data_IF_662026259239
#
_entry.id   IF_662026259239
#
_cell.length_a   1.000
_cell.length_b   1.000
_cell.length_c   1.000
_cell.angle_alpha   90.00
_cell.angle_beta   90.00
_cell.angle_gamma   90.00
#
_symmetry.space_group_name_H-M   'P 1'
#
loop_
_entity.id
_entity.type
_entity.pdbx_description
1 polymer ?
#
# COMPACT_ATOMS: atom_id res chain seq x y z
N UNK A 1 15.64 0.40 -8.10
CA UNK A 1 15.50 0.43 -6.59
C UNK A 1 14.38 -0.06 -5.50
N UNK A 2 13.29 0.58 -6.18
CA UNK A 2 11.78 0.35 -5.48
C UNK A 2 11.12 -0.61 -5.47
N UNK A 3 11.38 -1.37 -6.79
CA UNK A 3 10.89 -3.21 -6.96
C UNK A 3 11.60 -4.24 -6.07
N UNK A 4 13.20 -4.02 -5.98
CA UNK A 4 13.50 -5.14 -4.73
C UNK A 4 12.82 -5.10 -3.73
N UNK A 5 13.23 -3.64 -3.22
CA UNK A 5 12.79 -3.36 -1.85
C UNK A 5 11.23 -3.82 -1.49
N UNK A 6 10.39 -3.58 -2.36
CA UNK A 6 8.75 -3.69 -2.13
C UNK A 6 8.06 -5.07 -2.34
N UNK A 7 9.03 -6.14 -2.94
CA UNK A 7 8.89 -7.90 -3.08
C UNK A 7 9.58 -8.03 -1.63
N UNK A 8 10.69 -7.85 -1.64
CA UNK A 8 11.79 -8.83 0.02
C UNK A 8 10.52 -8.37 1.18
N UNK A 9 9.91 -6.93 1.14
CA UNK A 9 9.19 -6.49 2.34
C UNK A 9 7.99 -7.06 2.31
N UNK A 10 7.35 -7.35 0.99
CA UNK A 10 5.76 -8.13 0.80
C UNK A 10 6.12 -9.72 1.19
N UNK A 11 7.35 -10.00 0.66
CA UNK A 11 7.80 -11.24 0.84
C UNK A 11 7.62 -11.66 2.31
N UNK A 12 8.49 -10.88 3.34
CA UNK A 12 8.84 -11.44 4.61
C UNK A 12 7.37 -10.93 5.09
N UNK A 13 6.69 -10.06 4.86
CA UNK A 13 5.64 -10.05 5.48
C UNK A 13 4.68 -10.87 5.24
N UNK A 14 4.31 -11.79 4.44
CA UNK A 14 3.11 -12.42 3.73
C UNK A 14 4.44 -14.09 4.64
N UNK A 15 5.20 -14.02 4.57
CA UNK A 15 5.86 -15.18 5.92
C UNK A 15 5.27 -15.30 7.12
N UNK A 16 5.77 -14.19 7.55
CA UNK A 16 5.68 -13.78 9.09
C UNK A 16 4.21 -13.63 9.49
N UNK A 17 3.14 -12.93 8.74
CA UNK A 17 1.47 -13.26 8.98
C UNK A 17 0.77 -14.29 9.21
N UNK A 18 1.17 -15.04 8.58
CA UNK A 18 0.32 -16.38 8.22
C UNK A 18 1.41 -17.60 8.64
N UNK A 19 2.89 -17.70 7.97
CA UNK A 19 3.43 -18.63 8.85
C UNK A 19 3.75 -19.83 7.27
N UNK A 20 4.98 -20.47 7.32
CA UNK A 20 5.24 -21.30 6.41
C UNK A 20 4.15 -22.33 5.84
N UNK A 21 2.91 -21.93 5.31
CA UNK A 21 1.95 -23.01 4.49
C UNK A 21 2.10 -22.84 3.04
N UNK A 22 1.92 -23.94 2.65
CA UNK A 22 1.73 -24.50 1.39
C UNK A 22 0.99 -24.01 0.61
N UNK A 23 1.57 -22.93 -0.38
CA UNK A 23 1.14 -22.11 -1.60
C UNK A 23 0.79 -19.84 -0.38
N UNK A 24 1.87 -19.70 -0.16
CA UNK A 24 1.75 -18.95 0.45
C UNK A 24 2.13 -17.39 -0.85
N UNK A 25 3.23 -18.16 -1.23
CA UNK A 25 3.49 -17.24 -3.23
C UNK A 25 1.94 -16.44 -3.75
N UNK A 26 1.47 -17.56 -4.00
CA UNK A 26 0.25 -17.76 -5.04
C UNK A 26 -0.62 -16.74 -4.15
N UNK A 27 -1.21 -16.86 -2.72
CA UNK A 27 -1.98 -15.87 -1.71
C UNK A 27 -1.18 -14.79 -1.65
N UNK A 28 -0.36 -14.48 -1.74
CA UNK A 28 0.88 -13.34 -1.73
C UNK A 28 0.98 -12.28 -3.08
N UNK A 29 0.89 -13.42 -4.22
CA UNK A 29 0.80 -12.71 -5.52
C UNK A 29 -0.75 -12.05 -5.65
N UNK A 30 -1.80 -12.59 -4.89
CA UNK A 30 -3.32 -11.94 -5.26
C UNK A 30 -3.45 -11.32 -4.53
N UNK A 31 -2.80 -11.74 -3.18
CA UNK A 31 -2.87 -10.37 -2.17
C UNK A 31 -2.65 -8.82 -2.90
N UNK A 32 -1.03 -8.74 -3.00
CA UNK A 32 -0.51 -8.33 -3.39
C UNK A 32 -1.11 -7.38 -4.87
N UNK A 33 -1.70 -8.23 -5.82
CA UNK A 33 -2.67 -7.24 -7.17
C UNK A 33 -3.95 -6.87 -6.93
N UNK A 34 -4.22 -7.07 -5.77
CA UNK A 34 -5.69 -6.68 -5.29
C UNK A 34 -5.14 -5.47 -4.26
N UNK A 35 -4.56 -5.16 -3.77
CA UNK A 35 -3.73 -4.40 -2.98
C UNK A 35 -3.65 -3.20 -3.59
N UNK A 36 -2.65 -3.73 -4.90
CA UNK A 36 -2.34 -2.43 -5.96
C UNK A 36 -3.52 -1.89 -6.95
N UNK A 37 -4.20 -3.10 -7.45
CA UNK A 37 -5.54 -2.30 -8.06
C UNK A 37 -6.34 -1.68 -6.92
N UNK A 38 -6.66 -1.61 -5.56
CA UNK A 38 -7.07 -0.74 -4.82
C UNK A 38 -6.45 0.51 -4.46
N UNK A 39 -5.19 -0.01 -4.63
CA UNK A 39 -4.52 1.72 -4.03
C UNK A 39 -4.39 2.75 -5.51
N UNK A 40 -4.65 2.66 -6.65
CA UNK A 40 -4.79 3.32 -7.44
C UNK A 40 -6.13 4.12 -7.51
N UNK A 41 -7.06 3.54 -7.11
CA UNK A 41 -8.55 4.28 -7.04
C UNK A 41 -8.44 5.04 -5.65
N UNK A 42 -8.03 4.45 -4.59
CA UNK A 42 -7.77 5.13 -3.60
C UNK A 42 -6.93 6.56 -3.98
N UNK A 43 -5.99 6.40 -4.01
CA UNK A 43 -4.78 7.59 -4.38
C UNK A 43 -6.19 8.77 -5.22
N UNK A 44 -6.52 8.71 -6.19
CA UNK A 44 -6.76 9.32 -6.96
C UNK A 44 -7.62 10.11 -6.45
N UNK A 45 -9.00 9.26 -5.06
CA UNK A 45 -9.82 9.91 -4.14
C UNK A 45 -9.21 10.58 -2.87
N UNK A 46 -8.34 9.91 -2.74
CA UNK A 46 -7.75 11.04 -1.58
C UNK A 46 -6.80 11.96 -1.60
N UNK A 47 -5.93 11.82 -3.11
CA UNK A 47 -5.54 13.30 -3.39
C UNK A 47 -6.22 15.13 -3.13
N UNK A 48 -6.85 14.81 -3.78
CA UNK A 48 -7.81 16.02 -3.51
C UNK A 48 -8.57 16.57 -2.30
N UNK A 49 -8.79 15.65 -0.85
CA UNK A 49 -8.91 15.30 -0.10
C UNK A 49 -7.70 15.89 0.94
N UNK A 50 -6.87 14.98 0.75
CA UNK A 50 -5.10 15.44 1.32
C UNK A 50 -4.81 17.17 0.95
N UNK A 51 -5.44 17.15 -0.32
CA UNK A 51 -5.19 18.93 -0.69
C UNK A 51 -5.87 19.89 0.13
N UNK A 52 -7.12 19.28 0.21
CA UNK A 52 -8.04 20.54 1.16
C UNK A 52 -7.62 20.42 2.47
N UNK A 53 -7.34 19.46 2.92
CA UNK A 53 -6.30 19.25 4.82
C UNK A 53 -5.59 20.37 4.50
N UNK A 54 -4.19 19.89 3.93
CA UNK A 54 -3.41 20.71 3.81
C UNK A 54 -3.72 21.80 3.55
N UNK A 55 -4.37 22.69 2.67
CA UNK A 55 -4.97 23.70 2.63
C UNK A 55 -5.12 24.13 4.23
N UNK A 56 -6.44 23.53 4.57
CA UNK A 56 -7.16 24.10 5.95
C UNK A 56 -6.07 23.78 7.12
N UNK A 57 -4.71 23.39 7.27
CA UNK A 57 -3.50 23.60 7.84
C UNK A 57 -2.97 24.21 7.59
N UNK A 58 -2.39 24.85 6.46
CA UNK A 58 -1.42 25.78 5.96
C UNK A 58 -1.94 27.21 6.43
N UNK A 59 -3.81 27.26 6.27
CA UNK A 59 -4.40 28.51 5.95
C UNK A 59 -4.09 29.02 7.93
N UNK A 60 -4.34 27.95 8.89
CA UNK A 60 -3.70 28.43 10.16
C UNK A 60 -2.63 28.93 10.53
N UNK A 61 -1.48 28.83 9.63
CA UNK A 61 -0.11 29.70 9.81
C UNK A 61 -0.34 31.36 9.31
N UNK A 62 -0.95 31.88 10.22
CA UNK A 62 -1.03 33.79 9.68
C UNK A 62 -1.09 34.08 10.93
#
# INVERSE_FOLDING_TARGET
>A
MALIMSCIMSLVISIFNVGLIPGIVLMWLKAWGFAFSVAFPTIFIVSPLVHKLVNLVLVKEK
#
